data_IF_821648269661
#
_entry.id   IF_821648269661
#
_cell.length_a   1.000
_cell.length_b   1.000
_cell.length_c   1.000
_cell.angle_alpha   90.00
_cell.angle_beta   90.00
_cell.angle_gamma   90.00
#
_symmetry.space_group_name_H-M   'P 1'
#
loop_
_entity.id
_entity.type
_entity.pdbx_description
1 polymer ?
#
# COMPACT_ATOMS: atom_id res chain seq x y z
N UNK A 1 11.61 7.51 -23.01
CA UNK A 1 10.57 7.63 -21.84
C UNK A 1 11.22 8.79 -20.93
N UNK A 2 12.32 9.68 -21.33
CA UNK A 2 12.86 10.37 -20.67
C UNK A 2 12.61 11.88 -20.58
N UNK A 3 12.44 12.72 -19.69
CA UNK A 3 11.80 14.11 -19.43
C UNK A 3 12.38 15.25 -19.85
N UNK A 4 13.73 14.99 -19.54
CA UNK A 4 15.31 16.25 -19.63
C UNK A 4 16.53 14.98 -19.22
N UNK A 5 17.16 15.16 -20.35
CA UNK A 5 18.49 14.60 -20.62
C UNK A 5 20.18 15.91 -20.47
N UNK A 6 20.28 15.95 -19.54
CA UNK A 6 21.75 16.61 -19.44
C UNK A 6 22.80 15.50 -20.25
N UNK A 7 23.59 15.64 -21.39
CA UNK A 7 24.88 15.38 -21.58
C UNK A 7 25.98 15.70 -20.66
N UNK A 8 26.56 15.17 -18.93
CA UNK A 8 27.08 15.73 -18.17
C UNK A 8 28.53 15.22 -18.39
N UNK A 9 29.42 15.70 -19.38
CA UNK A 9 30.70 15.70 -19.46
C UNK A 9 30.90 14.69 -20.27
N UNK A 10 32.00 14.10 -20.62
CA UNK A 10 32.80 13.30 -21.39
C UNK A 10 32.48 12.34 -22.25
N UNK A 11 32.10 12.56 -23.68
CA UNK A 11 32.34 11.68 -24.83
C UNK A 11 33.55 11.32 -24.83
N UNK A 12 33.75 9.92 -25.28
CA UNK A 12 34.93 9.46 -25.34
C UNK A 12 35.02 8.06 -26.12
N UNK A 13 35.49 8.24 -27.49
CA UNK A 13 35.39 7.43 -28.31
C UNK A 13 37.42 6.52 -28.68
N UNK A 14 37.67 5.15 -28.88
CA UNK A 14 38.10 4.51 -29.17
C UNK A 14 37.58 3.92 -30.40
N UNK A 15 38.72 4.19 -31.05
CA UNK A 15 38.77 3.54 -32.79
C UNK A 15 39.44 2.16 -32.56
N UNK A 16 39.70 1.22 -32.95
CA UNK A 16 40.23 -0.13 -32.96
C UNK A 16 40.54 0.00 -34.92
N UNK A 17 41.84 -0.69 -34.58
CA UNK A 17 41.96 -1.01 -36.48
C UNK A 17 41.42 -2.13 -37.30
N UNK A 18 40.74 -2.57 -36.74
CA UNK A 18 39.27 -3.38 -36.96
C UNK A 18 37.98 -3.15 -37.33
N UNK A 19 37.85 -1.43 -37.01
CA UNK A 19 36.61 -0.82 -37.33
C UNK A 19 35.63 -0.76 -36.17
N UNK A 20 35.84 -1.53 -34.99
CA UNK A 20 35.41 -1.32 -33.81
C UNK A 20 35.68 0.11 -33.03
N UNK A 21 33.99 0.73 -32.72
CA UNK A 21 33.94 2.21 -32.21
C UNK A 21 33.17 1.81 -30.79
N UNK A 22 34.11 2.10 -29.81
CA UNK A 22 33.31 2.23 -28.24
C UNK A 22 33.16 3.73 -28.51
N UNK A 23 32.05 3.40 -27.61
CA UNK A 23 31.84 5.27 -27.57
C UNK A 23 31.08 5.01 -25.91
N UNK A 24 32.10 5.69 -24.97
CA UNK A 24 31.96 6.06 -23.74
C UNK A 24 31.36 7.04 -23.22
N UNK A 25 30.00 7.27 -23.00
CA UNK A 25 29.22 8.47 -22.54
C UNK A 25 28.23 8.51 -20.99
N UNK A 26 28.51 9.38 -20.49
CA UNK A 26 27.79 9.65 -18.91
C UNK A 26 26.42 10.37 -19.43
N UNK A 27 25.40 10.03 -18.72
CA UNK A 27 24.44 10.42 -19.25
C UNK A 27 23.31 10.67 -17.67
N UNK A 28 22.92 12.33 -17.39
CA UNK A 28 22.32 12.11 -16.39
C UNK A 28 20.71 12.64 -16.84
N UNK A 29 19.36 12.23 -16.66
CA UNK A 29 18.42 12.77 -16.36
C UNK A 29 17.19 12.29 -15.58
N UNK A 30 15.84 13.19 -15.97
CA UNK A 30 14.58 12.26 -15.53
C UNK A 30 14.10 11.27 -15.92
N UNK A 31 13.46 9.96 -15.88
CA UNK A 31 12.72 9.02 -16.40
C UNK A 31 11.32 8.67 -16.17
N UNK A 32 10.35 8.89 -17.14
CA UNK A 32 8.96 8.66 -16.25
C UNK A 32 9.00 7.22 -16.33
N UNK A 33 8.29 6.89 -15.35
CA UNK A 33 8.03 5.77 -15.33
C UNK A 33 6.17 5.35 -14.86
N UNK A 34 5.73 4.47 -14.76
CA UNK A 34 4.25 3.60 -14.98
C UNK A 34 4.46 3.37 -14.18
N UNK A 35 4.55 3.32 -12.64
CA UNK A 35 4.41 2.69 -11.16
C UNK A 35 3.38 2.36 -10.88
N UNK A 36 3.10 1.22 -10.12
CA UNK A 36 1.70 0.38 -9.40
C UNK A 36 1.43 0.98 -7.90
N UNK A 37 1.09 1.30 -7.58
CA UNK A 37 0.75 1.61 -5.91
C UNK A 37 -0.29 0.76 -5.37
N UNK A 38 -0.73 -0.63 -5.68
CA UNK A 38 -2.00 -0.79 -5.36
C UNK A 38 -1.67 -1.69 -4.11
N UNK A 39 -0.56 -2.67 -3.70
CA UNK A 39 0.20 -3.02 -3.08
C UNK A 39 0.82 -2.30 -2.27
N UNK A 40 0.48 -1.48 -2.18
CA UNK A 40 1.82 -0.56 -1.43
C UNK A 40 1.62 -0.78 0.35
N UNK A 41 2.60 -1.00 1.58
CA UNK A 41 3.82 -0.70 0.98
C UNK A 41 4.44 -2.16 0.73
N UNK A 42 3.66 -2.80 0.14
CA UNK A 42 4.14 -4.69 -0.48
C UNK A 42 4.36 -4.50 -1.89
N UNK A 43 4.27 -3.29 -2.47
CA UNK A 43 4.57 -3.23 -3.89
C UNK A 43 6.18 -3.16 -4.20
N UNK A 44 6.10 -4.12 -5.53
CA UNK A 44 7.59 -4.25 -6.31
C UNK A 44 7.26 -3.65 -7.69
N UNK A 45 8.12 -2.71 -8.45
CA UNK A 45 8.60 -1.56 -9.27
C UNK A 45 9.36 -2.48 -10.35
N UNK A 46 9.34 -2.11 -11.92
CA UNK A 46 9.67 -2.16 -12.72
C UNK A 46 10.15 -0.72 -13.26
N UNK A 47 11.54 -0.46 -13.16
CA UNK A 47 11.74 0.55 -14.13
C UNK A 47 12.57 0.23 -15.52
N UNK A 48 11.94 0.81 -16.77
CA UNK A 48 12.21 0.62 -17.74
C UNK A 48 12.84 1.33 -18.14
N UNK A 49 14.40 1.19 -18.77
CA UNK A 49 15.23 2.72 -19.15
C UNK A 49 15.17 2.19 -21.08
N UNK A 50 14.26 2.36 -21.65
CA UNK A 50 14.63 2.05 -23.41
C UNK A 50 15.25 3.05 -24.21
N UNK A 51 16.31 2.96 -24.79
CA UNK A 51 17.12 3.45 -26.19
C UNK A 51 16.63 2.91 -26.91
N UNK A 52 16.19 4.13 -28.48
CA UNK A 52 15.82 3.88 -29.34
C UNK A 52 16.62 4.36 -30.29
N UNK A 53 17.25 4.12 -31.48
CA UNK A 53 18.41 4.62 -32.29
C UNK A 53 17.50 5.37 -33.08
N UNK A 54 18.08 6.05 -33.58
CA UNK A 54 17.28 7.67 -34.46
C UNK A 54 17.63 7.04 -36.07
N UNK A 55 17.98 6.08 -36.35
CA UNK A 55 17.78 5.23 -37.59
C UNK A 55 16.96 4.43 -37.15
N UNK A 56 16.25 3.78 -38.54
CA UNK A 56 14.81 2.41 -38.26
C UNK A 56 16.05 1.28 -38.55
N UNK A 57 15.28 -0.01 -37.96
CA UNK A 57 15.67 -1.19 -38.33
C UNK A 57 16.53 -2.13 -39.20
N UNK A 58 16.39 -1.40 -40.33
CA UNK A 58 17.43 -1.73 -41.30
C UNK A 58 18.81 -1.45 -41.58
N UNK A 59 18.80 0.14 -40.63
CA UNK A 59 20.16 0.92 -40.68
C UNK A 59 20.93 0.49 -39.62
N UNK A 60 20.49 0.29 -38.03
CA UNK A 60 20.70 0.46 -37.18
C UNK A 60 20.23 -1.01 -36.30
N UNK A 61 20.80 -2.29 -36.01
CA UNK A 61 20.43 -2.89 -34.88
C UNK A 61 20.81 -2.64 -33.25
N UNK A 62 20.09 -2.39 -32.76
CA UNK A 62 21.00 -2.62 -31.19
C UNK A 62 20.83 -4.20 -30.65
N UNK A 63 21.98 -4.68 -29.92
CA UNK A 63 22.21 -5.97 -29.87
C UNK A 63 22.00 -5.58 -27.94
N UNK A 64 21.72 -5.90 -26.84
CA UNK A 64 22.40 -5.67 -25.59
C UNK A 64 23.30 -6.61 -24.73
N UNK A 65 24.17 -6.24 -24.29
CA UNK A 65 25.16 -7.08 -23.35
C UNK A 65 24.34 -7.02 -22.28
N UNK A 66 24.39 -8.24 -21.01
CA UNK A 66 23.20 -8.18 -19.78
C UNK A 66 24.33 -7.03 -19.27
N UNK A 67 23.21 -6.07 -17.93
CA UNK A 67 23.73 -5.06 -17.60
C UNK A 67 24.99 -5.91 -16.78
N UNK A 68 26.17 -5.43 -16.48
CA UNK A 68 27.26 -6.03 -15.73
C UNK A 68 26.52 -6.28 -13.96
N UNK A 69 26.39 -7.63 -13.31
CA UNK A 69 26.15 -7.53 -12.07
C UNK A 69 26.79 -6.49 -11.06
N UNK A 70 28.29 -5.88 -11.55
CA UNK A 70 28.74 -4.75 -10.49
C UNK A 70 27.67 -3.36 -10.41
N UNK A 71 27.33 -3.36 -11.28
CA UNK A 71 26.55 -2.03 -11.38
C UNK A 71 25.16 -1.89 -10.38
N UNK A 72 24.65 -3.23 -10.42
CA UNK A 72 23.41 -3.57 -9.68
C UNK A 72 24.21 -3.08 -8.31
N UNK A 73 25.21 -3.82 -7.55
CA UNK A 73 25.61 -3.56 -6.65
C UNK A 73 25.95 -2.24 -5.93
N UNK A 74 26.54 -1.11 -6.97
CA UNK A 74 26.92 0.01 -6.53
C UNK A 74 25.23 0.90 -6.35
N UNK A 75 24.29 0.53 -6.34
CA UNK A 75 22.87 1.24 -6.45
C UNK A 75 22.25 1.50 -5.35
N UNK A 76 22.43 2.09 -4.19
CA UNK A 76 21.90 2.05 -2.83
C UNK A 76 20.56 2.62 -2.57
N UNK A 77 19.34 1.93 -2.70
CA UNK A 77 18.14 2.50 -2.53
C UNK A 77 17.50 2.78 -1.06
N UNK A 78 17.24 3.81 -0.23
CA UNK A 78 17.07 3.64 1.17
C UNK A 78 15.72 3.28 1.57
N UNK A 79 14.42 3.14 0.53
CA UNK A 79 13.39 2.57 0.70
C UNK A 79 13.35 1.30 -0.57
N UNK A 80 14.05 0.53 -1.11
CA UNK A 80 13.82 0.09 -1.88
C UNK A 80 15.41 -1.31 -2.26
N UNK A 81 14.76 -2.61 -2.39
CA UNK A 81 15.83 -3.31 -2.86
C UNK A 81 15.74 -4.21 -4.07
N UNK A 82 16.97 -3.78 -4.95
CA UNK A 82 16.80 -3.83 -5.98
C UNK A 82 17.24 -6.02 -6.01
N UNK A 83 16.11 -6.60 -6.90
CA UNK A 83 16.71 -8.07 -7.17
C UNK A 83 17.28 -8.42 -7.99
N UNK A 84 16.62 -7.62 -9.69
CA UNK A 84 17.62 -8.04 -10.79
C UNK A 84 17.29 -6.87 -11.50
N UNK A 85 17.85 -7.43 -13.11
CA UNK A 85 18.54 -6.20 -14.06
C UNK A 85 18.64 -7.60 -14.84
N UNK A 86 17.52 -6.68 -16.10
CA UNK A 86 17.65 -7.78 -17.24
C UNK A 86 17.53 -6.62 -18.61
N UNK A 87 18.65 -6.98 -19.75
CA UNK A 87 18.59 -6.04 -20.40
C UNK A 87 18.12 -7.32 -21.31
N UNK A 88 16.81 -6.60 -22.20
CA UNK A 88 16.44 -6.97 -23.54
C UNK A 88 16.05 -6.46 -25.48
N UNK A 89 16.84 -6.76 -26.27
CA UNK A 89 16.28 -6.33 -27.45
C UNK A 89 15.22 -6.27 -28.30
N UNK A 90 14.20 -5.97 -28.22
CA UNK A 90 13.26 -5.59 -29.11
C UNK A 90 13.27 -4.72 -30.27
N UNK A 91 11.87 -5.06 -31.16
CA UNK A 91 12.09 -4.31 -31.91
C UNK A 91 10.42 -3.77 -32.16
N UNK A 92 10.50 -2.22 -31.89
CA UNK A 92 9.15 -1.85 -31.80
C UNK A 92 8.62 -0.90 -33.20
N UNK A 93 7.51 -0.76 -33.47
CA UNK A 93 6.83 -0.08 -34.75
C UNK A 93 6.55 1.05 -34.54
N UNK A 94 6.70 1.83 -34.94
CA UNK A 94 6.27 3.38 -34.74
C UNK A 94 5.25 3.58 -36.15
N UNK A 95 3.77 3.63 -36.30
CA UNK A 95 2.93 4.46 -37.00
C UNK A 95 2.49 5.78 -36.96
N UNK A 96 3.18 6.29 -38.33
CA UNK A 96 2.38 7.77 -38.24
C UNK A 96 1.32 7.78 -39.59
N UNK A 97 0.53 8.11 -39.67
CA UNK A 97 -0.28 8.85 -41.06
C UNK A 97 0.35 8.72 -41.97
N UNK A 98 1.44 8.67 -42.33
CA UNK A 98 2.04 8.55 -43.76
C UNK A 98 3.16 7.43 -43.67
N UNK A 99 3.60 6.92 -42.98
CA UNK A 99 5.01 5.85 -42.45
C UNK A 99 4.72 5.17 -41.47
N UNK A 100 5.25 4.42 -41.69
CA UNK A 100 5.39 2.92 -40.94
C UNK A 100 6.57 2.13 -40.59
N UNK A 101 7.76 2.57 -39.66
CA UNK A 101 8.75 2.71 -39.49
C UNK A 101 8.93 1.95 -38.29
N UNK A 102 9.95 0.60 -38.29
CA UNK A 102 10.63 -0.26 -37.15
C UNK A 102 11.79 0.34 -36.64
N UNK A 103 12.34 0.42 -34.89
CA UNK A 103 12.98 0.39 -34.80
C UNK A 103 13.83 -0.59 -33.94
N UNK A 104 15.22 -0.85 -33.83
CA UNK A 104 15.54 -1.36 -32.68
C UNK A 104 15.29 -0.83 -31.32
N UNK A 105 15.17 -1.79 -30.61
CA UNK A 105 14.97 -0.80 -29.13
C UNK A 105 15.91 -2.19 -27.84
N UNK A 106 16.72 -0.94 -27.33
CA UNK A 106 16.70 -2.36 -26.18
C UNK A 106 16.38 -1.30 -24.84
N UNK A 107 16.04 -2.15 -24.20
CA UNK A 107 14.71 -2.14 -22.85
C UNK A 107 15.95 -3.09 -21.83
N UNK A 108 16.50 -1.61 -20.87
CA UNK A 108 16.85 -2.04 -19.68
C UNK A 108 15.69 -2.66 -18.43
N UNK A 109 15.14 -3.42 -17.97
CA UNK A 109 14.48 -3.38 -16.68
C UNK A 109 15.18 -3.64 -15.29
N UNK A 110 14.74 -2.72 -15.06
CA UNK A 110 15.43 -2.65 -13.24
C UNK A 110 14.20 -3.27 -12.07
N UNK A 111 14.38 -4.25 -11.34
CA UNK A 111 13.70 -4.73 -10.60
C UNK A 111 13.38 -4.32 -9.18
N UNK A 112 12.52 -3.28 -8.42
CA UNK A 112 12.99 -3.51 -7.10
C UNK A 112 11.65 -3.05 -6.60
N UNK A 113 12.39 -3.90 -4.98
CA UNK A 113 11.37 -4.54 -4.16
C UNK A 113 11.36 -3.26 -3.12
N UNK A 114 9.98 -2.88 -2.64
CA UNK A 114 10.31 -1.87 -1.36
C UNK A 114 10.06 -2.85 0.00
N UNK A 115 11.38 -2.02 0.36
CA UNK A 115 11.34 -2.38 2.25
C UNK A 115 10.20 -1.71 2.83
N UNK A 116 9.05 -2.49 3.38
CA UNK A 116 8.10 -1.84 3.85
C UNK A 116 8.14 -1.29 5.36
N UNK A 117 9.35 -1.95 6.01
CA UNK A 117 9.19 -1.59 7.66
C UNK A 117 8.88 -0.07 8.26
N UNK A 118 9.06 0.81 7.17
CA UNK A 118 9.14 1.56 7.97
C UNK A 118 7.47 2.17 8.03
N UNK A 119 6.26 1.74 7.31
CA UNK A 119 5.27 1.87 6.73
C UNK A 119 4.63 1.36 7.99
N UNK A 120 4.91 0.06 8.11
CA UNK A 120 4.66 -1.17 8.81
C UNK A 120 4.46 -1.02 10.09
N UNK A 121 5.76 -0.68 10.83
CA UNK A 121 5.85 -0.20 11.77
C UNK A 121 5.22 1.14 12.53
N UNK A 122 5.23 2.50 11.49
CA UNK A 122 5.12 3.40 11.58
C UNK A 122 3.48 3.61 11.27
N UNK A 123 2.40 3.19 10.34
CA UNK A 123 1.46 3.50 10.05
C UNK A 123 0.36 2.10 10.28
N UNK A 124 0.79 1.20 9.89
CA UNK A 124 -0.56 -0.40 10.20
C UNK A 124 -0.26 -0.37 11.51
N UNK A 125 0.61 -0.78 12.30
CA UNK A 125 1.05 -0.73 13.63
C UNK A 125 0.07 -0.37 15.02
N UNK A 126 0.20 1.07 14.89
CA UNK A 126 -0.37 1.62 15.40
C UNK A 126 -1.91 1.56 15.48
N UNK A 127 -2.67 1.42 13.68
CA UNK A 127 -3.88 1.58 13.45
C UNK A 127 -4.80 0.54 13.76
N UNK A 128 -4.05 -0.39 13.64
CA UNK A 128 -3.82 -2.18 13.69
C UNK A 128 -4.49 -2.12 15.58
N UNK A 129 -3.35 -2.06 16.64
CA UNK A 129 -3.30 -1.52 17.73
C UNK A 129 -4.79 -0.91 18.33
N UNK A 130 -5.24 0.19 17.62
CA UNK A 130 -6.04 1.16 17.94
C UNK A 130 -7.46 0.30 17.77
N UNK A 131 -8.09 -0.14 16.80
CA UNK A 131 -8.58 -1.12 16.15
C UNK A 131 -8.69 -2.48 17.01
N UNK A 132 -7.73 -2.74 17.35
CA UNK A 132 -8.33 -4.44 18.54
C UNK A 132 -8.07 -4.04 19.41
N UNK A 133 -8.22 -2.43 20.24
CA UNK A 133 -8.39 -2.10 21.75
C UNK A 133 -9.62 -1.38 21.50
N UNK A 134 -10.44 -1.10 20.17
CA UNK A 134 -11.62 -0.63 20.49
C UNK A 134 -12.76 -2.38 20.48
N UNK A 135 -12.47 -2.80 19.47
CA UNK A 135 -12.66 -4.48 19.79
C UNK A 135 -13.02 -4.59 21.14
N UNK A 136 -11.18 -4.66 21.72
CA UNK A 136 -11.37 -5.78 22.96
C UNK A 136 -12.41 -4.82 24.15
N UNK A 137 -12.81 -3.36 23.66
CA UNK A 137 -13.43 -2.96 24.93
C UNK A 137 -15.02 -3.60 25.67
N UNK A 138 -15.35 -4.58 24.50
CA UNK A 138 -16.13 -5.55 24.15
C UNK A 138 -15.92 -6.79 25.91
N UNK A 139 -14.78 -6.61 26.02
CA UNK A 139 -14.02 -7.80 27.37
C UNK A 139 -14.41 -6.78 28.43
N UNK A 140 -14.83 -5.86 28.25
CA UNK A 140 -15.47 -4.77 29.66
C UNK A 140 -16.69 -5.45 29.75
N UNK A 141 -17.05 -5.67 31.39
CA UNK A 141 -18.53 -6.26 31.55
C UNK A 141 -19.71 -5.07 31.65
N UNK A 142 -20.80 -5.13 30.97
CA UNK A 142 -21.48 -4.02 30.63
C UNK A 142 -22.01 -3.48 32.13
N UNK A 143 -21.78 -2.88 32.79
CA UNK A 143 -22.28 -2.85 34.22
C UNK A 143 -22.59 -1.11 33.60
N UNK A 144 -23.23 -0.88 34.51
CA UNK A 144 -24.04 0.48 34.53
C UNK A 144 -22.78 1.28 34.86
N UNK A 145 -21.83 1.06 35.54
CA UNK A 145 -20.74 1.81 35.99
C UNK A 145 -19.54 2.25 34.94
N UNK A 146 -19.08 0.96 33.90
CA UNK A 146 -18.33 1.40 33.08
C UNK A 146 -18.28 1.48 31.79
N UNK A 147 -20.09 1.42 31.89
CA UNK A 147 -20.25 2.06 30.53
C UNK A 147 -20.06 3.31 30.08
N UNK A 148 -19.99 4.66 30.55
CA UNK A 148 -19.27 5.78 30.09
C UNK A 148 -17.67 6.06 29.94
N UNK A 149 -16.89 5.15 30.92
CA UNK A 149 -15.72 4.95 30.30
C UNK A 149 -15.26 3.75 28.82
N UNK A 150 -16.29 3.05 28.87
CA UNK A 150 -15.75 2.03 27.79
C UNK A 150 -16.44 3.10 26.25
N UNK A 151 -17.21 3.66 26.66
CA UNK A 151 -17.76 4.50 25.57
C UNK A 151 -16.80 5.63 25.05
N UNK A 152 -16.07 6.05 26.23
CA UNK A 152 -15.04 7.39 25.93
C UNK A 152 -13.98 6.37 25.53
N UNK A 153 -13.30 5.50 25.85
CA UNK A 153 -12.24 5.04 25.39
C UNK A 153 -12.40 4.38 23.74
N UNK A 154 -13.67 3.91 23.52
CA UNK A 154 -13.72 3.45 21.91
C UNK A 154 -14.23 4.43 20.98
N UNK A 155 -15.04 5.94 21.35
CA UNK A 155 -14.74 6.86 20.69
C UNK A 155 -13.65 7.83 20.46
N UNK A 156 -12.45 8.17 21.75
CA UNK A 156 -10.94 8.37 21.67
C UNK A 156 -10.38 7.36 20.52
N UNK A 157 -10.34 6.13 20.35
CA UNK A 157 -9.38 5.21 19.71
C UNK A 157 -10.29 5.69 18.28
N UNK A 158 -11.25 5.94 18.07
CA UNK A 158 -12.29 6.40 16.94
C UNK A 158 -11.53 7.64 16.47
N UNK A 159 -11.48 8.58 17.21
CA UNK A 159 -11.07 9.59 16.48
C UNK A 159 -9.22 9.59 16.37
N UNK A 160 -8.55 8.80 17.12
CA UNK A 160 -7.09 8.92 17.18
C UNK A 160 -7.16 8.06 15.73
N UNK A 161 -7.99 7.27 15.13
CA UNK A 161 -7.73 6.50 13.70
C UNK A 161 -7.84 7.53 12.61
N UNK A 162 -8.72 8.17 12.68
CA UNK A 162 -9.54 9.49 11.88
C UNK A 162 -8.37 10.34 11.75
N UNK A 163 -7.55 10.84 12.87
CA UNK A 163 -6.27 11.67 12.94
C UNK A 163 -5.29 10.99 12.07
N UNK A 164 -4.64 9.46 12.46
CA UNK A 164 -3.94 8.86 11.56
C UNK A 164 -4.38 8.61 10.37
N UNK A 165 -5.37 8.47 9.51
CA UNK A 165 -5.62 8.55 8.28
C UNK A 165 -5.40 10.03 7.40
N UNK A 166 -4.79 10.99 8.25
CA UNK A 166 -4.60 12.34 7.67
C UNK A 166 -2.62 12.24 7.78
N UNK A 167 -2.23 11.77 8.46
CA UNK A 167 -0.63 11.62 8.88
C UNK A 167 -0.02 10.69 7.51
N UNK A 168 -1.02 9.52 7.70
CA UNK A 168 -1.20 8.55 6.53
C UNK A 168 -0.94 9.12 5.05
N UNK A 169 -1.81 9.97 4.88
CA UNK A 169 -2.14 10.71 3.55
C UNK A 169 -1.12 11.94 3.24
N UNK A 170 -0.33 12.37 4.20
CA UNK A 170 0.91 12.96 3.59
C UNK A 170 2.06 12.74 3.15
N UNK A 171 2.38 11.23 3.55
CA UNK A 171 3.30 10.08 3.13
C UNK A 171 3.11 9.24 1.55
N UNK A 172 1.96 9.40 1.46
CA UNK A 172 1.37 9.02 -0.04
C UNK A 172 1.24 10.28 -1.07
N UNK A 173 1.59 9.29 -2.48
CA UNK A 173 1.35 9.98 -3.63
C UNK A 173 -0.70 10.53 -3.93
N UNK A 174 -0.86 11.45 -4.45
CA UNK A 174 -2.22 11.76 -4.62
C UNK A 174 -2.87 10.78 -5.80
N UNK A 175 -3.30 9.46 -5.70
CA UNK A 175 -3.52 8.42 -6.28
C UNK A 175 -4.92 8.00 -6.84
N UNK A 176 -5.33 7.72 -8.15
CA UNK A 176 -6.80 8.09 -8.72
C UNK A 176 -7.19 6.52 -7.89
N UNK A 177 -6.77 5.49 -7.47
CA UNK A 177 -7.23 4.50 -7.03
C UNK A 177 -6.71 3.95 -5.24
N UNK A 178 -7.69 3.31 -4.59
CA UNK A 178 -6.83 3.13 -3.53
C UNK A 178 -5.73 2.02 -3.62
N UNK A 179 -4.82 2.17 -2.34
CA UNK A 179 -4.07 1.19 -1.70
C UNK A 179 -4.22 0.42 -1.16
N UNK A 180 -3.84 -0.67 -0.32
CA UNK A 180 -3.55 -1.58 0.67
C UNK A 180 -3.92 -1.15 1.80
N UNK A 181 -2.70 -0.23 1.93
CA UNK A 181 -2.84 1.03 2.93
C UNK A 181 -4.12 2.04 3.17
N UNK A 182 -4.56 2.17 2.27
CA UNK A 182 -6.18 2.88 2.48
C UNK A 182 -7.14 2.03 2.95
N UNK A 183 -7.19 0.87 2.09
CA UNK A 183 -8.25 -0.29 2.54
C UNK A 183 -8.04 -0.82 3.81
N UNK A 184 -6.93 -0.82 4.13
CA UNK A 184 -6.36 -0.97 5.70
C UNK A 184 -7.05 -0.22 6.94
N UNK A 185 -6.94 1.47 6.15
CA UNK A 185 -7.35 2.28 7.63
C UNK A 185 -8.88 3.06 7.35
N UNK A 186 -9.06 2.05 6.03
CA UNK A 186 -10.75 2.57 5.77
C UNK A 186 -11.14 1.47 6.92
N UNK A 187 -10.61 -0.09 6.71
CA UNK A 187 -11.26 -1.18 7.87
C UNK A 187 -11.34 -1.03 8.93
N UNK A 188 -10.25 -0.34 9.71
CA UNK A 188 -9.65 -0.15 10.60
C UNK A 188 -10.93 0.81 11.18
N UNK A 189 -11.39 1.87 10.76
CA UNK A 189 -12.11 3.07 10.83
C UNK A 189 -13.60 2.35 11.06
N UNK A 190 -13.95 1.88 10.01
CA UNK A 190 -14.84 0.77 9.73
C UNK A 190 -15.12 -0.23 11.56
N UNK A 191 -14.33 -0.50 11.76
CA UNK A 191 -14.52 -1.44 13.12
C UNK A 191 -14.80 -0.84 13.94
N UNK A 192 -13.93 0.26 14.28
CA UNK A 192 -14.36 1.30 15.45
C UNK A 192 -15.75 2.06 15.29
N UNK A 193 -16.23 2.22 14.56
CA UNK A 193 -17.43 2.96 14.33
C UNK A 193 -18.40 1.93 14.46
N UNK A 194 -17.80 0.56 13.96
CA UNK A 194 -19.58 -0.55 14.47
C UNK A 194 -19.27 -0.88 16.33
N UNK A 195 -17.82 -1.05 16.92
CA UNK A 195 -17.81 -0.85 17.88
C UNK A 195 -18.45 0.07 18.63
N UNK A 196 -18.79 0.99 18.59
CA UNK A 196 -19.35 2.52 18.85
C UNK A 196 -21.05 2.42 19.10
N UNK A 197 -21.19 1.70 17.43
CA UNK A 197 -22.44 1.51 17.44
C UNK A 197 -23.11 0.57 17.80
N UNK A 198 -22.60 -0.93 18.57
CA UNK A 198 -22.65 -1.83 19.42
C UNK A 198 -22.87 -1.24 20.65
N UNK A 199 -21.79 -0.48 21.53
CA UNK A 199 -21.85 0.06 22.50
C UNK A 199 -23.42 1.01 22.95
N UNK A 200 -23.79 1.34 21.94
CA UNK A 200 -24.80 2.59 22.09
C UNK A 200 -25.96 1.54 22.15
N UNK A 201 -26.10 0.75 20.95
CA UNK A 201 -27.17 -0.22 21.10
C UNK A 201 -27.73 -0.94 22.15
N UNK A 202 -26.71 -1.58 22.59
CA UNK A 202 -26.36 -2.18 24.04
C UNK A 202 -27.11 -1.63 25.00
N UNK A 203 -26.41 -0.24 25.32
CA UNK A 203 -27.34 0.36 25.89
C UNK A 203 -28.70 0.72 26.22
N UNK A 204 -29.05 1.29 24.79
CA UNK A 204 -30.25 1.53 24.36
C UNK A 204 -30.94 -0.03 25.05
N UNK A 205 -30.53 -1.00 24.84
CA UNK A 205 -31.55 -2.11 24.81
C UNK A 205 -31.48 -2.07 26.58
N UNK A 206 -30.21 -2.32 26.99
CA UNK A 206 -30.54 -1.71 28.50
C UNK A 206 -31.58 -1.14 29.20
N UNK A 207 -31.75 0.33 28.98
CA UNK A 207 -32.84 1.10 29.13
C UNK A 207 -34.11 0.63 29.01
N UNK A 208 -34.12 0.33 27.52
CA UNK A 208 -35.58 -0.50 27.15
C UNK A 208 -36.15 -1.14 27.89
N UNK A 209 -35.39 -1.95 28.60
CA UNK A 209 -35.39 -3.22 29.69
C UNK A 209 -35.85 -2.56 30.90
N UNK A 210 -35.11 -2.09 31.20
CA UNK A 210 -35.17 -1.43 32.69
C UNK A 210 -36.57 -0.56 33.36
N UNK A 211 -37.27 0.05 31.68
CA UNK A 211 -37.88 0.57 31.38
C UNK A 211 -39.47 -0.22 31.38
N UNK A 212 -39.07 -1.64 30.52
CA UNK A 212 -40.88 -2.27 30.83
C UNK A 212 -40.60 -3.15 31.89
N UNK A 213 -39.30 -3.24 32.83
CA UNK A 213 -39.47 -3.85 34.09
C UNK A 213 -40.37 -3.17 34.80
N UNK A 214 -39.77 -1.91 35.16
CA UNK A 214 -40.67 -1.11 36.01
C UNK A 214 -41.83 -0.80 36.16
N UNK A 215 -42.16 -1.30 34.49
CA UNK A 215 -43.98 -1.28 34.01
C UNK A 215 -44.44 -2.36 34.88
N UNK A 216 -44.26 -3.94 34.78
CA UNK A 216 -44.64 -5.18 34.75
C UNK A 216 -44.25 -5.91 36.52
N UNK A 217 -43.39 -4.69 37.04
CA UNK A 217 -43.32 -5.47 38.28
C UNK A 217 -42.24 -6.87 38.14
N UNK A 218 -41.70 -7.24 38.03
CA UNK A 218 -41.13 -8.51 37.29
C UNK A 218 -39.80 -8.79 37.32
N UNK A 219 -38.92 -8.92 38.30
CA UNK A 219 -37.17 -8.97 38.23
C UNK A 219 -36.98 -9.86 37.19
N UNK A 220 -36.68 -10.05 36.28
CA UNK A 220 -35.52 -10.80 35.39
C UNK A 220 -34.03 -10.87 35.88
N UNK A 221 -33.66 -11.67 36.41
CA UNK A 221 -32.43 -11.49 36.70
C UNK A 221 -31.24 -12.12 35.44
N UNK A 222 -31.87 -12.19 34.35
CA UNK A 222 -31.27 -13.12 33.67
C UNK A 222 -30.69 -12.25 32.30
N UNK A 223 -31.37 -10.81 32.13
CA UNK A 223 -30.55 -10.16 31.53
C UNK A 223 -29.60 -9.65 31.60
N UNK A 224 -28.88 -8.99 32.65
CA UNK A 224 -27.37 -8.87 32.52
C UNK A 224 -26.56 -10.05 32.52
N UNK A 225 -26.77 -10.88 32.38
CA UNK A 225 -25.73 -12.35 32.28
C UNK A 225 -25.80 -12.66 30.80
N UNK A 226 -27.27 -12.01 30.21
CA UNK A 226 -27.69 -12.72 28.19
C UNK A 226 -26.80 -11.48 27.75
N UNK A 227 -26.44 -10.40 28.74
CA UNK A 227 -25.83 -9.08 27.41
C UNK A 227 -24.40 -9.38 28.19
N UNK A 228 -24.24 -9.76 29.28
CA UNK A 228 -22.33 -10.05 29.07
C UNK A 228 -21.78 -11.26 27.78
N UNK A 229 -22.99 -11.97 28.04
CA UNK A 229 -22.45 -13.02 26.80
C UNK A 229 -22.72 -12.93 25.72
N UNK A 230 -23.48 -12.14 25.41
CA UNK A 230 -24.09 -11.64 24.50
C UNK A 230 -22.65 -10.72 23.66
N UNK A 231 -22.45 -9.89 24.31
CA UNK A 231 -21.42 -8.88 24.12
C UNK A 231 -19.77 -9.36 23.89
N UNK A 232 -19.41 -10.37 24.74
CA UNK A 232 -18.20 -11.26 24.25
C UNK A 232 -18.49 -12.26 23.02
N UNK A 233 -19.34 -12.99 22.45
CA UNK A 233 -19.92 -13.28 21.72
C UNK A 233 -19.67 -12.28 20.55
N UNK A 234 -20.20 -10.44 20.37
CA UNK A 234 -19.94 -10.17 19.27
C UNK A 234 -18.51 -9.42 19.03
N UNK A 235 -17.79 -9.29 20.48
CA UNK A 235 -16.67 -8.51 20.48
C UNK A 235 -15.37 -9.66 19.75
N UNK A 236 -15.63 -10.97 20.01
CA UNK A 236 -15.12 -11.94 19.50
C UNK A 236 -15.52 -12.35 18.09
N UNK A 237 -16.67 -11.51 17.82
CA UNK A 237 -17.23 -12.23 16.36
C UNK A 237 -17.05 -10.90 15.08
N UNK A 238 -16.78 -10.08 15.72
CA UNK A 238 -16.38 -8.28 15.22
C UNK A 238 -14.77 -8.84 15.02
N UNK A 239 -13.77 -9.18 16.24
CA UNK A 239 -12.39 -9.56 16.05
C UNK A 239 -12.20 -10.34 14.61
N UNK A 240 -13.20 -11.46 14.76
CA UNK A 240 -12.64 -12.45 13.87
C UNK A 240 -13.06 -12.16 12.59
N UNK A 241 -14.19 -11.29 12.06
CA UNK A 241 -14.37 -10.24 10.97
C UNK A 241 -13.36 -9.28 10.81
N UNK A 242 -12.41 -8.78 11.41
CA UNK A 242 -11.56 -7.97 11.19
C UNK A 242 -10.84 -8.20 10.89
N UNK A 243 -9.94 -9.41 11.48
CA UNK A 243 -8.70 -9.89 11.15
C UNK A 243 -8.98 -10.84 9.75
N UNK A 244 -10.05 -11.79 9.59
CA UNK A 244 -10.56 -12.32 8.00
C UNK A 244 -10.50 -11.34 7.32
N UNK A 245 -10.92 -9.89 7.29
CA UNK A 245 -10.63 -8.92 6.27
C UNK A 245 -9.50 -8.58 5.85
N UNK A 246 -8.63 -8.04 7.11
CA UNK A 246 -7.29 -8.11 6.72
C UNK A 246 -6.30 -9.41 5.72
N UNK A 247 -6.63 -10.42 6.26
CA UNK A 247 -6.02 -11.34 5.95
C UNK A 247 -6.58 -11.43 4.46
N UNK A 248 -7.72 -11.34 4.04
CA UNK A 248 -8.85 -11.78 2.52
C UNK A 248 -7.81 -10.43 1.61
N UNK A 249 -7.36 -9.44 2.15
CA UNK A 249 -7.25 -7.93 1.74
C UNK A 249 -5.65 -8.32 1.05
N UNK A 250 -5.35 -9.05 2.00
CA UNK A 250 -3.36 -9.16 2.15
C UNK A 250 -3.39 -10.46 0.45
N UNK A 251 -4.29 -11.68 0.90
CA UNK A 251 -4.19 -12.41 -0.43
C UNK A 251 -5.42 -12.29 -1.78
N UNK A 252 -5.75 -11.27 -1.92
CA UNK A 252 -6.83 -10.40 -2.78
C UNK A 252 -5.94 -9.54 -3.70
N UNK A 253 -4.59 -8.82 -2.96
CA UNK A 253 -4.05 -7.51 -3.28
C UNK A 253 -2.31 -8.40 -3.96
#
# INVERSE_FOLDING_TARGET
>A
NSRSLDATGYDKFIISSDGFIQNEKRVQGFFGADLNFKKFPFDSQVLTISVIPYFDDTMVTLRGLEPAEEWTRSLNFTDWSMTETSGSATSSNFKSSSWENSYSTYNINIYLERIPNYYVIKILTPVFIMAVLALASFLLSPTTEDYDPRLSLTVTLLLTVVAYTFIAGDDLPVLSYLTFTDIFLVLSFIACVFAVIAILAERSFKVYQERKFKADGTKNFSVDDFLERADRYLGTFLFAIYLGSITLLYVLI
#
